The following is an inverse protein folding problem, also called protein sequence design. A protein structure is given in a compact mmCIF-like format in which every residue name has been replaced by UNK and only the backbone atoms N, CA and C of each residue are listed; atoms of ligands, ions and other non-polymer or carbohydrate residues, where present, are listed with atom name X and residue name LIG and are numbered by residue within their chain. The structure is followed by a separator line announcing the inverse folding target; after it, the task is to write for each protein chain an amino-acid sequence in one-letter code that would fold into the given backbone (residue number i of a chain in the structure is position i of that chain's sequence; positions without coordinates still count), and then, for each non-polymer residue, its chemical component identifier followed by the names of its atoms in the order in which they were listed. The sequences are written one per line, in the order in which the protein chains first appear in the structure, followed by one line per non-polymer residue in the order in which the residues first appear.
data_IF_676456288127
#
_entry.id   IF_676456288127
#
_cell.length_a   1.000
_cell.length_b   1.000
_cell.length_c   1.000
_cell.angle_alpha   90.00
_cell.angle_beta   90.00
_cell.angle_gamma   90.00
#
_symmetry.space_group_name_H-M   'P 1'
#
loop_
_entity.id
_entity.type
_entity.pdbx_description
1 polymer ?
#
# COMPACT_ATOMS: atom_id res chain seq x y z
N UNK A 1 -11.94 5.41 4.87
CA UNK A 1 -10.64 5.14 4.45
C UNK A 1 -9.95 6.70 4.79
N UNK A 2 -10.13 7.35 4.03
CA UNK A 2 -9.21 8.66 4.09
C UNK A 2 -9.34 9.57 5.49
N UNK A 3 -10.06 9.32 6.79
CA UNK A 3 -10.00 9.88 7.84
C UNK A 3 -9.17 8.96 8.80
N UNK A 4 -8.92 7.74 8.28
CA UNK A 4 -7.95 7.27 9.13
C UNK A 4 -6.28 8.09 9.09
N UNK A 5 -6.57 8.63 7.90
CA UNK A 5 -5.25 9.51 7.91
C UNK A 5 -4.69 10.17 8.50
N UNK A 6 -5.29 10.65 10.27
CA UNK A 6 -5.51 11.58 10.99
C UNK A 6 -4.24 10.44 12.02
N UNK A 7 -4.48 9.30 12.04
CA UNK A 7 -3.57 8.56 12.48
C UNK A 7 -2.65 7.40 11.74
N UNK A 8 -1.98 7.84 10.52
CA UNK A 8 -1.47 6.93 9.27
C UNK A 8 -0.22 6.67 10.24
N UNK A 9 0.23 6.88 10.83
CA UNK A 9 1.43 6.29 11.29
C UNK A 9 1.43 5.10 12.34
N UNK A 10 0.29 5.16 13.12
CA UNK A 10 -0.20 4.45 14.37
C UNK A 10 -0.82 3.31 13.64
N UNK A 11 -1.94 3.92 12.79
CA UNK A 11 -2.46 2.12 11.70
C UNK A 11 -1.76 1.72 10.92
N UNK A 12 -0.51 2.16 10.38
CA UNK A 12 0.45 1.53 9.92
C UNK A 12 1.26 0.92 10.69
N UNK A 13 1.74 1.03 11.78
CA UNK A 13 2.44 0.34 13.08
C UNK A 13 1.47 -0.87 13.28
N UNK A 14 0.32 -0.46 13.51
CA UNK A 14 -0.16 -1.70 13.99
C UNK A 14 -0.43 -3.00 12.99
N UNK A 15 -0.46 -2.34 11.25
CA UNK A 15 -0.47 -3.91 10.89
C UNK A 15 0.66 -4.56 10.27
N UNK A 16 2.34 -3.43 10.91
CA UNK A 16 3.44 -4.14 10.62
C UNK A 16 3.69 -5.02 11.42
N UNK A 17 3.14 -5.03 12.87
CA UNK A 17 3.66 -5.82 13.86
C UNK A 17 2.99 -6.99 13.87
N UNK A 18 1.60 -7.37 13.05
CA UNK A 18 1.28 -8.78 13.28
C UNK A 18 1.81 -9.90 12.55
N UNK A 19 1.01 -10.84 13.18
CA UNK A 19 1.56 -12.37 12.41
C UNK A 19 1.05 -12.56 10.76
N UNK A 20 1.65 -12.96 10.01
CA UNK A 20 1.14 -12.77 8.75
C UNK A 20 0.60 -14.02 9.01
N UNK A 21 -0.49 -13.98 7.91
CA UNK A 21 -1.44 -15.10 8.15
C UNK A 21 -1.89 -15.68 6.37
N UNK A 22 -2.37 -16.88 6.50
CA UNK A 22 -2.60 -17.80 5.51
C UNK A 22 -3.81 -16.98 4.77
N UNK A 23 -3.46 -16.82 3.42
CA UNK A 23 -4.74 -15.72 2.85
C UNK A 23 -4.92 -16.26 1.34
N UNK A 24 -6.01 -16.54 0.74
CA UNK A 24 -6.07 -17.11 -0.78
C UNK A 24 -5.74 -16.29 -1.73
N UNK A 25 -4.73 -15.78 -1.44
CA UNK A 25 -4.20 -14.93 -2.95
C UNK A 25 -4.59 -15.25 -3.91
N UNK A 26 -4.76 -14.13 -4.68
CA UNK A 26 -5.01 -14.23 -5.97
C UNK A 26 -4.20 -14.87 -6.93
N UNK A 27 -2.49 -13.93 -6.58
CA UNK A 27 -1.17 -14.58 -7.11
C UNK A 27 -0.58 -15.56 -6.37
N UNK A 28 -0.30 -16.62 -6.81
CA UNK A 28 0.89 -17.57 -5.82
C UNK A 28 1.95 -17.20 -6.02
N UNK A 29 3.21 -17.35 -5.32
CA UNK A 29 4.60 -16.80 -5.23
C UNK A 29 5.16 -17.44 -6.42
N UNK A 30 4.85 -18.56 -7.13
CA UNK A 30 6.09 -18.98 -8.31
C UNK A 30 4.90 -17.72 -9.63
N UNK A 31 3.96 -17.85 -9.37
CA UNK A 31 3.40 -16.18 -10.16
C UNK A 31 3.97 -15.29 -10.29
N UNK A 32 5.13 -14.60 -9.15
CA UNK A 32 5.07 -13.65 -9.34
C UNK A 32 6.76 -13.10 -9.91
N UNK A 33 6.75 -12.08 -10.82
CA UNK A 33 7.99 -11.81 -11.84
C UNK A 33 8.46 -10.55 -11.37
N UNK A 34 9.93 -10.47 -11.52
CA UNK A 34 10.44 -9.19 -11.04
C UNK A 34 10.23 -8.10 -11.76
N UNK A 35 9.55 -7.09 -11.08
CA UNK A 35 9.45 -5.99 -11.75
C UNK A 35 10.01 -4.84 -11.44
N UNK A 36 10.65 -5.03 -10.31
CA UNK A 36 11.25 -3.86 -10.07
C UNK A 36 12.75 -4.32 -10.17
N UNK A 37 13.84 -4.38 -10.70
CA UNK A 37 15.26 -5.19 -10.42
C UNK A 37 15.96 -3.82 -10.34
N UNK A 38 15.53 -2.78 -10.42
CA UNK A 38 16.76 -1.42 -9.92
C UNK A 38 15.87 -0.66 -8.46
N UNK A 39 15.51 -1.00 -8.18
CA UNK A 39 14.77 -0.97 -6.68
C UNK A 39 15.80 -0.88 -5.30
N UNK A 40 16.06 0.36 -5.14
CA UNK A 40 17.07 0.51 -3.98
C UNK A 40 16.47 1.23 -2.77
N UNK A 41 16.66 1.14 -1.59
CA UNK A 41 16.63 0.83 -0.29
C UNK A 41 15.19 0.03 0.19
N UNK A 42 14.76 0.80 1.58
CA UNK A 42 13.52 -0.06 2.08
C UNK A 42 12.42 -0.67 0.67
N UNK A 43 11.79 -1.93 0.75
CA UNK A 43 10.49 -2.48 0.06
C UNK A 43 9.69 -3.03 0.55
N UNK A 44 9.46 -3.15 1.61
CA UNK A 44 7.91 -3.45 2.04
C UNK A 44 6.96 -2.01 2.23
N UNK A 45 5.95 -2.68 2.04
CA UNK A 45 4.58 -1.73 1.66
C UNK A 45 3.21 -2.80 2.66
N UNK A 46 2.11 -2.28 2.24
CA UNK A 46 0.74 -2.48 3.26
C UNK A 46 -0.11 -2.51 2.03
N UNK A 47 -0.83 -3.45 1.77
CA UNK A 47 -1.72 -3.26 0.80
C UNK A 47 -3.31 -4.22 1.60
N UNK A 48 -4.18 -3.63 1.15
CA UNK A 48 -5.40 -4.31 1.59
C UNK A 48 -6.02 -5.57 0.86
N UNK A 49 -6.83 -6.66 1.23
CA UNK A 49 -7.04 -7.88 1.01
C UNK A 49 -7.74 -7.32 -0.67
N UNK A 50 -8.33 -6.49 -0.93
CA UNK A 50 -8.91 -6.01 -1.67
C UNK A 50 -7.99 -5.82 -2.93
N UNK A 51 -6.72 -5.72 -3.16
CA UNK A 51 -5.69 -5.82 -4.01
C UNK A 51 -5.44 -7.44 -4.06
N UNK A 52 -4.62 -7.89 -2.92
CA UNK A 52 -4.13 -9.35 -3.08
C UNK A 52 -5.08 -10.30 -3.25
N UNK A 53 -6.37 -10.66 -2.72
CA UNK A 53 -7.48 -11.67 -2.32
C UNK A 53 -8.53 -11.42 -3.57
N UNK A 54 -8.80 -10.21 -3.62
CA UNK A 54 -9.90 -10.25 -4.72
C UNK A 54 -9.37 -9.35 -6.34
N UNK A 55 -8.45 -9.23 -5.79
CA UNK A 55 -7.72 -9.11 -7.60
C UNK A 55 -8.20 -7.42 -7.90
N UNK A 56 -8.70 -6.41 -7.63
CA UNK A 56 -8.78 -5.08 -7.59
C UNK A 56 -7.99 -4.17 -7.76
N UNK A 57 -7.78 -3.39 -8.88
CA UNK A 57 -6.77 -2.68 -8.87
C UNK A 57 -6.42 -1.78 -8.04
N UNK A 58 -5.28 -1.13 -7.83
CA UNK A 58 -5.15 -0.22 -6.86
C UNK A 58 -5.75 1.20 -7.25
N UNK A 59 -6.85 1.66 -6.51
CA UNK A 59 -7.64 3.17 -6.89
C UNK A 59 -7.16 4.09 -5.80
N UNK A 60 -6.44 4.14 -4.86
CA UNK A 60 -5.70 4.88 -4.19
C UNK A 60 -4.21 4.57 -3.32
N UNK A 61 -3.45 5.68 -3.04
CA UNK A 61 -2.37 5.05 -2.50
C UNK A 61 -1.42 6.13 -1.82
N UNK A 62 -1.16 6.21 -1.13
CA UNK A 62 -0.43 7.37 -0.34
C UNK A 62 1.51 6.58 -0.15
N UNK A 63 2.39 7.77 0.16
CA UNK A 63 3.54 7.21 0.97
C UNK A 63 4.22 8.30 1.93
N UNK A 64 4.28 7.36 3.01
CA UNK A 64 4.34 8.22 4.34
C UNK A 64 6.08 7.99 4.75
N UNK A 65 6.39 8.72 5.79
CA UNK A 65 8.15 8.63 5.67
C UNK A 65 7.83 7.69 6.92
N UNK A 66 8.34 6.62 6.98
CA UNK A 66 8.36 5.09 8.16
C UNK A 66 9.09 5.85 9.18
N UNK A 67 8.28 5.27 10.32
CA UNK A 67 9.20 5.47 11.20
C UNK A 67 11.06 4.69 11.39
N UNK A 68 11.33 3.68 10.22
CA UNK A 68 12.82 3.36 10.49
C UNK A 68 13.05 2.17 10.71
N UNK A 69 11.95 1.72 11.61
CA UNK A 69 12.07 0.17 12.65
C UNK A 69 12.26 -0.94 11.44
N UNK A 70 11.65 -0.76 10.40
CA UNK A 70 10.71 -2.00 9.74
C UNK A 70 11.44 -1.75 7.98
N UNK A 71 12.19 -2.25 6.94
CA UNK A 71 12.35 -2.46 5.90
C UNK A 71 10.96 -1.72 5.25
N UNK A 72 10.61 -0.96 5.76
CA UNK A 72 9.69 0.02 5.27
C UNK A 72 9.23 0.98 3.66
N UNK A 73 9.15 0.78 2.92
CA UNK A 73 9.13 1.99 1.86
C UNK A 73 8.08 2.70 2.00
N UNK A 74 6.88 3.23 3.06
CA UNK A 74 6.08 3.78 3.24
C UNK A 74 5.01 4.26 2.33
N UNK A 75 5.05 3.21 1.25
CA UNK A 75 3.83 3.07 0.45
C UNK A 75 2.76 1.83 0.88
N UNK A 76 1.07 2.63 0.83
CA UNK A 76 -0.03 1.97 1.39
C UNK A 76 -0.75 2.35 0.06
N UNK A 77 -1.33 1.08 -0.19
CA UNK A 77 -1.91 0.44 -1.24
C UNK A 77 -3.54 -0.23 -0.89
N UNK A 78 -4.68 0.64 -1.52
CA UNK A 78 -6.01 0.27 -1.58
C UNK A 78 -6.66 0.38 -2.89
N UNK A 79 -7.74 -0.42 -3.00
CA UNK A 79 -9.02 -0.48 -4.28
C UNK A 79 -9.49 0.82 -3.86
N UNK A 80 -9.57 1.70 -2.61
CA UNK A 80 -10.60 3.00 -2.96
C UNK A 80 -11.80 3.17 -2.58
N UNK A 81 -12.49 1.51 -2.45
CA UNK A 81 -13.45 1.26 -1.61
C UNK A 81 -13.97 0.60 -0.46
N UNK A 82 -12.64 0.33 0.05
CA UNK A 82 -12.46 0.34 1.34
C UNK A 82 -13.74 1.32 2.30
N UNK A 83 -13.92 0.80 3.10
CA UNK A 83 -14.50 1.70 4.38
C UNK A 83 -13.81 1.44 6.02
N UNK A 84 -13.99 2.39 6.68
CA UNK A 84 -12.86 2.52 7.93
C UNK A 84 -12.54 0.74 9.05
N UNK A 85 -14.18 0.76 8.79
CA UNK A 85 -14.16 -0.60 9.48
C UNK A 85 -13.40 -1.83 8.70
N UNK A 86 -13.50 -2.07 7.86
CA UNK A 86 -12.53 -2.68 6.85
C UNK A 86 -11.67 -2.59 7.10
N UNK A 87 -10.71 -1.37 7.01
CA UNK A 87 -8.85 -1.68 7.21
C UNK A 87 -8.90 -1.32 8.64
N UNK A 88 -9.61 -0.65 9.60
CA UNK A 88 -9.59 -1.35 10.69
C UNK A 88 -8.83 -2.40 11.55
N UNK A 89 -9.78 -3.61 10.63
CA UNK A 89 -9.67 -4.99 10.87
C UNK A 89 -8.23 -5.47 10.48
N UNK A 90 -7.78 -5.30 11.29
CA UNK A 90 -6.02 -6.35 10.87
C UNK A 90 -5.85 -7.62 10.25
N UNK A 91 -6.93 -8.09 10.24
CA UNK A 91 -6.91 -9.27 9.14
C UNK A 91 -7.08 -9.07 8.09
N UNK A 92 -7.34 -7.78 7.62
CA UNK A 92 -7.55 -7.24 6.27
C UNK A 92 -6.58 -6.71 4.99
N UNK A 93 -5.52 -6.78 6.14
CA UNK A 93 -4.58 -5.95 5.48
C UNK A 93 -3.23 -6.28 5.55
N UNK A 94 -2.09 -6.95 4.87
CA UNK A 94 -1.18 -7.42 4.74
C UNK A 94 -0.06 -6.84 4.71
N UNK A 95 1.25 -6.97 5.38
CA UNK A 95 2.72 -6.51 4.73
C UNK A 95 3.54 -7.39 3.49
N UNK A 96 4.00 -6.25 2.32
CA UNK A 96 3.78 -7.09 0.77
C UNK A 96 5.63 -6.63 1.20
N UNK A 97 6.06 -7.26 -0.18
CA UNK A 97 7.23 -6.39 -0.81
C UNK A 97 6.57 -5.78 -2.23
N UNK A 98 7.43 -4.44 -2.27
CA UNK A 98 6.63 -3.55 -3.54
C UNK A 98 6.39 -4.70 -4.80
N UNK A 99 7.60 -5.35 -5.08
CA UNK A 99 7.01 -6.41 -6.36
C UNK A 99 6.13 -7.06 -6.28
N UNK A 100 5.58 -7.52 -5.60
CA UNK A 100 4.56 -8.44 -4.80
C UNK A 100 3.27 -7.59 -5.77
N UNK A 101 3.57 -6.33 -5.24
CA UNK A 101 1.76 -6.00 -5.37
C UNK A 101 1.82 -5.16 -6.52
N UNK A 102 3.20 -4.62 -7.32
CA UNK A 102 2.96 -4.57 -9.01
C UNK A 102 2.65 -5.60 -10.04
N UNK A 103 2.85 -7.11 -9.07
CA UNK A 103 2.79 -7.63 -10.17
C UNK A 103 0.84 -8.03 -10.24
N UNK A 104 0.19 -7.39 -8.93
CA UNK A 104 -1.40 -7.20 -9.05
C UNK A 104 -1.47 -5.84 -9.96
N UNK A 105 -0.85 -5.40 -9.73
CA UNK A 105 -1.36 -3.93 -10.56
C UNK A 105 0.47 -2.95 -10.79
N UNK A 106 0.88 -3.23 -12.24
CA UNK A 106 1.59 -2.80 -12.73
C UNK A 106 1.81 -1.62 -13.06
N UNK A 107 0.58 -0.90 -12.77
CA UNK A 107 0.11 0.49 -13.19
C UNK A 107 0.91 1.61 -11.87
N UNK A 108 1.35 0.69 -10.75
CA UNK A 108 1.63 1.87 -9.72
C UNK A 108 3.26 1.95 -9.38
N UNK A 109 4.12 0.93 -11.09
CA UNK A 109 5.31 1.43 -10.39
C UNK A 109 6.15 2.78 -11.32
N UNK A 110 5.46 3.37 -11.82
CA UNK A 110 5.83 4.91 -12.11
C UNK A 110 5.46 5.49 -11.06
N UNK A 111 4.85 5.13 -9.94
CA UNK A 111 4.50 6.31 -8.58
C UNK A 111 5.73 5.83 -7.41
N UNK A 112 6.01 4.53 -7.68
CA UNK A 112 7.28 4.26 -6.88
C UNK A 112 8.00 5.38 -6.49
N UNK A 113 8.89 6.25 -7.03
CA UNK A 113 9.15 7.13 -6.53
C UNK A 113 9.17 8.10 -6.46
N UNK A 114 8.19 8.61 -5.93
CA UNK A 114 7.68 9.84 -5.63
C UNK A 114 8.08 10.15 -4.51
N UNK A 115 8.50 11.27 -3.50
CA UNK A 115 8.84 11.33 -2.36
C UNK A 115 7.70 11.48 -1.59
N UNK A 116 8.20 10.74 -0.19
CA UNK A 116 7.35 10.41 0.98
C UNK A 116 6.42 12.04 1.26
N UNK A 117 4.89 11.76 1.67
CA UNK A 117 4.07 12.88 1.54
C UNK A 117 3.02 13.19 0.01
N UNK A 118 3.44 12.05 -0.75
CA UNK A 118 2.50 11.98 -1.94
C UNK A 118 1.54 11.07 -1.95
N UNK A 119 0.26 11.24 -2.61
CA UNK A 119 -1.09 10.83 -2.54
C UNK A 119 -0.94 10.31 -3.88
N UNK A 120 -1.94 9.72 -4.62
CA UNK A 120 -2.48 9.32 -5.56
C UNK A 120 -4.08 8.48 -5.71
N UNK A 121 -4.84 9.08 -6.72
CA UNK A 121 -5.66 8.47 -6.44
C UNK A 121 -6.76 8.43 -8.36
N UNK A 122 -7.07 7.30 -8.33
CA UNK A 122 -7.16 6.75 -10.41
C UNK A 122 -8.25 7.49 -10.19
N UNK A 123 -8.64 8.38 -11.49
CA UNK A 123 -9.21 8.56 -11.88
C UNK A 123 -10.64 7.89 -12.60
N UNK A 124 -11.41 8.55 -13.22
CA UNK A 124 -12.30 7.67 -13.99
C UNK A 124 -11.60 7.24 -15.55
N UNK A 125 -10.74 8.15 -16.25
CA UNK A 125 -9.55 7.90 -17.32
C UNK A 125 -8.84 6.50 -16.89
N UNK A 126 -8.89 6.21 -15.84
CA UNK A 126 -7.66 4.52 -15.19
C UNK A 126 -6.97 5.51 -15.07
N UNK A 127 -6.05 6.73 -15.34
CA UNK A 127 -4.79 7.20 -14.98
C UNK A 127 -4.80 7.42 -13.26
N UNK A 128 -3.52 7.82 -12.87
CA UNK A 128 -3.25 7.92 -11.10
C UNK A 128 -3.06 9.45 -11.75
N UNK A 129 -3.71 10.42 -10.80
CA UNK A 129 -3.37 11.67 -10.16
C UNK A 129 -3.54 11.67 -9.11
N UNK A 130 -2.28 13.17 -8.59
CA UNK A 130 -1.78 13.84 -7.16
C UNK A 130 -3.30 14.35 -6.52
N UNK A 131 -2.80 13.88 -5.67
CA UNK A 131 -4.05 14.54 -4.37
C UNK A 131 -3.47 14.95 -3.43
N UNK A 132 -3.73 16.09 -2.47
CA UNK A 132 -3.30 16.63 -1.38
C UNK A 132 -3.27 15.23 -0.26
N UNK A 133 -2.17 15.15 0.18
CA UNK A 133 -1.90 14.28 0.87
C UNK A 133 -1.39 15.17 2.66
N UNK A 134 -1.94 14.87 3.80
CA UNK A 134 -1.79 15.78 5.00
C UNK A 134 -1.40 14.60 5.94
N UNK A 135 0.59 14.82 5.78
CA UNK A 135 1.28 14.05 6.91
C UNK A 135 0.35 13.89 8.35
N UNK A 136 0.60 13.53 9.03
CA UNK A 136 0.31 13.24 10.46
C UNK A 136 0.68 14.45 10.69
N UNK A 137 -0.04 15.55 11.47
CA UNK A 137 0.93 16.38 12.60
C UNK A 137 2.15 15.61 13.76
N UNK A 138 2.71 16.09 13.90
CA UNK A 138 3.50 16.18 14.64
C UNK A 138 4.91 15.93 14.60
N UNK A 139 6.11 15.70 15.93
CA UNK A 139 7.29 15.54 15.89
C UNK A 139 7.46 13.94 15.69
#
# INVERSE_FOLDING_TARGET
VRQLLDSKQAWAGRMWYRIPQEKPFLLSAPELRMLLPGWEGPNGCLATDHITVLGKPVGWCYRERPDGQYPDSGWRFFSGEEDDAYVNDVSHVGVYDLNTICNYDPDIIPLLSAPFGTAYARGEDGKFHAEPFEAPEGP
#
